data_IF_677657826355
#
_entry.id   IF_677657826355
#
_cell.length_a   1.000
_cell.length_b   1.000
_cell.length_c   1.000
_cell.angle_alpha   90.00
_cell.angle_beta   90.00
_cell.angle_gamma   90.00
#
_symmetry.space_group_name_H-M   'P 1'
#
loop_
_entity.id
_entity.type
_entity.pdbx_description
1 polymer ?
#
# COMPACT_ATOMS: atom_id res chain seq x y z
N UNK A 1 11.20 -1.14 -10.15
CA UNK A 1 10.06 -1.83 -9.80
C UNK A 1 9.64 -3.07 -10.24
N UNK A 2 9.47 -4.05 -10.15
CA UNK A 2 9.30 -5.25 -10.37
C UNK A 2 8.55 -5.37 -11.83
N UNK A 3 8.43 -4.61 -12.76
CA UNK A 3 7.92 -4.99 -13.95
C UNK A 3 6.38 -4.98 -14.42
N UNK A 4 5.55 -4.50 -13.58
CA UNK A 4 4.51 -5.04 -13.23
C UNK A 4 3.53 -4.42 -13.78
N UNK A 5 3.62 -2.84 -12.64
CA UNK A 5 2.45 -1.48 -13.25
C UNK A 5 3.12 -0.50 -13.29
N UNK A 6 2.79 0.76 -14.25
CA UNK A 6 3.30 1.62 -14.35
C UNK A 6 3.55 2.87 -13.66
N UNK A 7 4.91 3.81 -13.73
CA UNK A 7 4.60 5.11 -13.60
C UNK A 7 4.66 6.28 -14.42
N UNK A 8 3.63 7.14 -14.41
CA UNK A 8 2.83 7.31 -13.28
C UNK A 8 1.69 6.27 -13.00
N UNK A 9 1.32 6.48 -11.93
CA UNK A 9 0.27 5.30 -11.19
C UNK A 9 -0.94 5.27 -11.49
N UNK A 10 -1.18 4.90 -13.12
CA UNK A 10 -2.69 5.33 -13.87
C UNK A 10 -3.67 3.89 -13.45
N UNK A 11 -2.63 2.82 -13.63
CA UNK A 11 -3.47 1.47 -13.25
C UNK A 11 -3.75 1.12 -11.61
N UNK A 12 -3.08 2.15 -10.76
CA UNK A 12 -3.12 1.70 -9.29
C UNK A 12 -1.87 1.63 -8.65
N UNK A 13 -1.94 0.97 -7.45
CA UNK A 13 -0.24 0.60 -6.63
C UNK A 13 0.04 1.59 -6.05
N UNK A 14 0.47 0.92 -4.98
CA UNK A 14 0.92 1.73 -3.45
C UNK A 14 2.29 2.18 -3.77
N UNK A 15 3.32 1.39 -4.53
CA UNK A 15 4.93 1.69 -4.52
C UNK A 15 4.65 3.19 -5.65
N UNK A 16 3.78 2.77 -6.70
CA UNK A 16 3.99 3.46 -8.12
C UNK A 16 3.09 5.03 -7.95
N UNK A 17 1.85 5.03 -6.90
CA UNK A 17 1.67 6.23 -6.01
C UNK A 17 2.83 7.02 -5.35
N UNK A 18 3.22 6.06 -4.45
CA UNK A 18 4.25 6.93 -3.78
C UNK A 18 5.43 7.61 -4.64
N UNK A 19 6.10 6.85 -5.87
CA UNK A 19 7.03 6.89 -7.09
C UNK A 19 6.03 8.10 -7.67
N UNK A 20 5.41 8.02 -7.89
CA UNK A 20 4.44 9.30 -8.86
C UNK A 20 4.12 10.64 -8.18
N UNK A 21 4.12 10.74 -6.52
CA UNK A 21 4.11 11.72 -5.78
C UNK A 21 5.52 12.90 -5.68
N UNK A 22 6.48 11.69 -5.87
CA UNK A 22 8.12 12.29 -5.73
C UNK A 22 7.95 12.78 -7.50
N UNK A 23 7.41 11.85 -8.48
CA UNK A 23 7.66 12.61 -9.99
C UNK A 23 6.89 14.07 -10.18
N UNK A 24 5.57 13.96 -9.38
CA UNK A 24 5.03 15.02 -9.04
C UNK A 24 5.70 16.30 -8.79
N UNK A 25 6.17 16.49 -7.59
CA UNK A 25 6.87 17.47 -7.11
C UNK A 25 8.49 17.66 -7.42
N UNK A 26 8.91 16.70 -8.33
CA UNK A 26 10.49 17.04 -8.71
C UNK A 26 10.52 18.08 -9.45
N UNK A 27 11.29 18.95 -9.02
CA UNK A 27 11.68 20.00 -10.03
C UNK A 27 13.65 19.96 -10.66
N UNK A 28 13.80 20.79 -11.34
CA UNK A 28 15.25 20.15 -12.05
C UNK A 28 16.14 21.37 -10.85
N UNK A 29 15.65 22.29 -10.10
CA UNK A 29 16.09 22.96 -9.00
C UNK A 29 16.39 21.90 -7.92
N UNK A 30 15.77 20.78 -8.23
CA UNK A 30 16.38 20.00 -6.79
C UNK A 30 17.69 19.65 -6.66
N UNK A 31 18.62 19.97 -8.11
CA UNK A 31 19.93 19.49 -7.95
C UNK A 31 20.28 18.04 -8.34
N UNK A 32 20.02 17.37 -8.85
CA UNK A 32 19.83 16.21 -9.36
C UNK A 32 18.42 15.72 -10.96
N UNK A 33 19.55 14.83 -11.72
CA UNK A 33 18.31 14.03 -12.93
C UNK A 33 18.03 13.26 -12.12
N UNK A 34 15.94 13.21 -12.41
CA UNK A 34 15.39 12.28 -11.94
C UNK A 34 15.40 11.51 -13.43
N UNK A 35 15.27 9.87 -13.57
CA UNK A 35 15.08 8.81 -14.40
C UNK A 35 14.53 7.86 -13.52
N UNK A 36 12.98 7.76 -14.79
CA UNK A 36 12.17 6.27 -14.02
C UNK A 36 12.29 5.50 -14.68
N UNK A 37 12.93 4.44 -14.27
CA UNK A 37 12.21 2.92 -15.57
C UNK A 37 11.09 2.40 -15.15
N UNK A 38 10.46 2.36 -16.28
CA UNK A 38 8.76 1.62 -15.63
C UNK A 38 8.45 0.77 -17.08
N UNK A 39 7.24 0.33 -16.81
CA UNK A 39 6.83 -0.53 -17.98
C UNK A 39 5.62 0.26 -18.66
N UNK A 40 5.93 0.14 -20.13
CA UNK A 40 5.26 0.67 -20.81
C UNK A 40 3.97 0.49 -20.56
N UNK A 41 2.62 1.88 -20.62
CA UNK A 41 1.38 1.71 -20.70
C UNK A 41 1.14 3.45 -21.24
N UNK A 42 0.25 2.90 -22.20
CA UNK A 42 -0.52 4.10 -23.49
C UNK A 42 -0.83 5.58 -22.26
N UNK A 43 -1.32 4.70 -21.50
CA UNK A 43 -2.52 6.12 -19.89
C UNK A 43 -1.09 6.79 -19.48
N UNK A 44 -0.16 5.96 -18.90
CA UNK A 44 1.10 6.60 -18.29
C UNK A 44 2.08 7.07 -18.68
N UNK A 45 2.49 6.68 -20.56
CA UNK A 45 3.27 7.72 -21.20
C UNK A 45 2.34 8.87 -21.73
N UNK A 46 1.04 8.65 -22.22
CA UNK A 46 0.26 10.26 -22.20
C UNK A 46 0.56 11.13 -20.78
N UNK A 47 0.07 10.66 -19.59
CA UNK A 47 0.52 11.04 -17.98
C UNK A 47 1.78 11.82 -17.96
N UNK A 48 2.89 10.98 -18.53
CA UNK A 48 4.28 11.36 -18.28
C UNK A 48 4.83 12.86 -18.99
N UNK A 49 3.79 13.20 -20.07
CA UNK A 49 4.26 14.43 -20.90
C UNK A 49 3.62 15.80 -19.78
N UNK A 50 2.65 15.67 -18.40
CA UNK A 50 2.43 16.14 -17.71
C UNK A 50 4.19 16.52 -16.95
N UNK A 51 5.54 15.55 -17.07
CA UNK A 51 6.16 16.03 -16.10
C UNK A 51 7.43 15.95 -17.03
N UNK A 52 7.86 17.26 -17.89
CA UNK A 52 8.63 17.33 -18.57
C UNK A 52 10.19 17.56 -18.18
N UNK A 53 10.28 17.67 -16.77
CA UNK A 53 12.00 17.52 -16.11
C UNK A 53 12.30 16.37 -15.68
N UNK A 54 11.26 14.97 -16.15
CA UNK A 54 11.58 13.84 -15.06
C UNK A 54 12.06 13.34 -16.81
N UNK A 55 12.65 12.10 -16.84
CA UNK A 55 13.01 11.18 -17.78
C UNK A 55 12.22 9.93 -17.49
N UNK A 56 11.76 9.37 -18.60
CA UNK A 56 11.35 8.02 -18.87
C UNK A 56 11.84 7.05 -19.58
N UNK A 57 11.90 6.18 -18.83
CA UNK A 57 12.35 4.54 -19.98
C UNK A 57 11.38 3.76 -19.60
N UNK A 58 10.86 3.50 -20.70
CA UNK A 58 9.76 2.60 -21.26
C UNK A 58 10.41 1.18 -21.31
N UNK A 59 9.89 -0.06 -20.77
CA UNK A 59 10.45 -1.57 -21.49
C UNK A 59 8.79 -1.86 -21.44
N UNK A 60 8.97 -3.26 -22.33
CA UNK A 60 7.50 -3.38 -23.61
C UNK A 60 7.37 -4.98 -22.49
N UNK A 61 7.11 -4.51 -20.98
CA UNK A 61 6.71 -6.27 -20.90
C UNK A 61 5.35 -7.19 -21.20
N UNK A 62 4.08 -6.55 -21.81
CA UNK A 62 3.06 -6.99 -22.09
C UNK A 62 2.50 -7.64 -23.48
N UNK A 63 3.86 -8.02 -24.48
CA UNK A 63 3.22 -9.04 -25.15
C UNK A 63 3.58 -10.71 -24.92
N UNK A 64 2.73 -11.05 -25.89
CA UNK A 64 2.04 -12.60 -25.79
C UNK A 64 3.52 -13.12 -25.55
N UNK A 65 4.30 -13.12 -26.26
CA UNK A 65 6.08 -13.51 -25.53
C UNK A 65 6.65 -13.75 -24.21
N UNK A 66 5.87 -12.16 -23.73
CA UNK A 66 6.41 -12.67 -22.37
C UNK A 66 5.57 -12.90 -20.90
N UNK A 67 4.37 -13.12 -21.76
CA UNK A 67 3.58 -13.99 -21.10
C UNK A 67 3.53 -15.12 -20.30
N UNK A 68 4.49 -16.07 -21.75
CA UNK A 68 4.82 -17.42 -21.83
C UNK A 68 5.72 -17.44 -20.65
N UNK A 69 7.06 -16.69 -21.52
CA UNK A 69 8.36 -16.56 -20.35
C UNK A 69 8.23 -16.42 -18.99
N UNK A 70 6.95 -15.20 -18.41
CA UNK A 70 7.10 -14.95 -17.36
C UNK A 70 6.25 -16.62 -16.86
N UNK A 71 5.28 -16.91 -17.06
CA UNK A 71 4.56 -18.21 -16.57
C UNK A 71 5.77 -19.45 -16.25
N UNK A 72 6.46 -19.73 -17.24
CA UNK A 72 8.12 -20.48 -16.85
C UNK A 72 8.74 -19.59 -16.19
N UNK A 73 9.32 -18.62 -16.13
CA UNK A 73 9.87 -17.97 -14.89
C UNK A 73 9.45 -18.18 -13.41
N UNK A 74 7.91 -18.16 -13.43
CA UNK A 74 7.01 -18.41 -11.98
C UNK A 74 7.36 -20.16 -11.79
N UNK A 75 7.11 -21.13 -12.95
CA UNK A 75 6.89 -22.10 -12.91
C UNK A 75 8.37 -22.68 -12.33
N UNK A 76 9.28 -22.45 -12.80
CA UNK A 76 10.76 -22.35 -12.15
C UNK A 76 11.22 -22.25 -11.27
N UNK A 77 10.56 -20.77 -10.90
CA UNK A 77 11.18 -20.18 -9.21
C UNK A 77 10.46 -21.19 -8.45
N UNK A 78 8.91 -21.42 -8.18
CA UNK A 78 8.15 -22.52 -7.53
C UNK A 78 8.26 -23.79 -7.15
N UNK A 79 9.32 -24.25 -8.20
CA UNK A 79 9.99 -25.67 -8.30
C UNK A 79 11.00 -26.03 -7.43
N UNK A 80 12.31 -24.37 -7.68
CA UNK A 80 13.60 -24.77 -7.79
C UNK A 80 13.97 -23.73 -7.09
N UNK A 81 13.27 -22.82 -6.27
CA UNK A 81 13.85 -21.59 -5.39
C UNK A 81 14.34 -20.19 -6.35
N UNK A 82 15.13 -20.62 -7.29
CA UNK A 82 15.76 -20.12 -8.63
C UNK A 82 15.28 -19.29 -9.11
N UNK A 83 15.74 -17.15 -9.48
CA UNK A 83 14.91 -16.69 -10.54
C UNK A 83 15.83 -17.10 -11.15
N UNK A 84 15.45 -16.92 -12.78
CA UNK A 84 16.28 -17.06 -13.61
C UNK A 84 16.21 -15.56 -14.34
N UNK A 85 16.66 -14.45 -14.54
CA UNK A 85 16.98 -13.26 -15.02
C UNK A 85 16.87 -13.13 -16.59
N UNK A 86 17.17 -13.83 -17.67
CA UNK A 86 16.72 -14.33 -18.89
C UNK A 86 15.30 -14.08 -18.97
N UNK A 87 14.69 -14.60 -17.75
CA UNK A 87 13.44 -14.62 -18.46
C UNK A 87 12.59 -13.32 -17.80
N UNK A 88 13.43 -12.25 -17.05
CA UNK A 88 12.92 -11.06 -16.93
C UNK A 88 13.04 -10.37 -18.23
N UNK A 89 11.98 -9.84 -18.51
CA UNK A 89 12.60 -8.96 -19.71
C UNK A 89 12.50 -6.95 -19.29
N UNK A 90 12.21 -6.97 -18.11
CA UNK A 90 12.07 -5.88 -17.75
C UNK A 90 13.23 -5.41 -17.41
N UNK A 91 14.28 -6.20 -16.66
CA UNK A 91 15.54 -5.80 -16.36
C UNK A 91 16.71 -6.29 -17.16
N UNK A 92 16.23 -7.06 -18.09
CA UNK A 92 17.17 -6.94 -19.71
C UNK A 92 17.01 -5.76 -20.59
N UNK A 93 15.87 -5.00 -20.65
CA UNK A 93 15.82 -4.31 -21.40
C UNK A 93 16.64 -2.73 -20.60
N UNK A 94 16.44 -2.64 -19.26
CA UNK A 94 16.90 -1.28 -18.74
C UNK A 94 18.43 -1.27 -18.65
N UNK A 95 19.07 -2.65 -18.30
CA UNK A 95 20.48 -3.32 -18.14
C UNK A 95 21.55 -2.54 -18.85
N UNK A 96 20.84 -2.39 -20.78
CA UNK A 96 22.23 -1.37 -21.01
C UNK A 96 22.09 0.07 -20.98
N UNK A 97 20.94 0.49 -20.32
CA UNK A 97 20.78 2.11 -20.03
C UNK A 97 21.51 2.53 -18.77
N UNK A 98 21.58 1.43 -17.88
CA UNK A 98 22.28 1.36 -16.78
C UNK A 98 23.72 1.21 -16.75
N UNK A 99 24.07 0.19 -17.24
CA UNK A 99 25.66 0.18 -17.85
C UNK A 99 26.26 1.10 -18.64
N UNK A 100 25.33 1.97 -19.46
CA UNK A 100 26.07 2.95 -20.32
C UNK A 100 25.96 4.65 -19.67
N UNK A 101 24.83 4.71 -19.12
CA UNK A 101 24.94 5.83 -18.53
C UNK A 101 25.21 6.03 -17.13
N UNK A 102 25.62 5.26 -16.36
CA UNK A 102 26.35 5.40 -15.18
C UNK A 102 26.09 6.10 -14.28
N UNK A 103 24.56 5.97 -13.81
CA UNK A 103 23.84 7.02 -12.60
C UNK A 103 24.22 6.66 -11.81
N UNK A 104 24.54 7.92 -10.98
CA UNK A 104 25.06 8.73 -9.71
C UNK A 104 24.27 7.43 -8.53
N UNK A 105 23.05 7.14 -8.56
CA UNK A 105 22.17 6.78 -7.54
C UNK A 105 21.52 5.80 -8.39
N UNK A 106 21.07 4.53 -7.69
CA UNK A 106 20.22 3.50 -8.05
C UNK A 106 18.99 3.35 -6.95
N UNK A 107 17.59 3.47 -6.90
CA UNK A 107 16.96 3.15 -5.88
C UNK A 107 15.79 2.02 -6.27
N UNK A 108 15.82 1.06 -6.00
CA UNK A 108 15.32 0.13 -6.21
C UNK A 108 14.01 -0.01 -5.55
N UNK A 109 12.86 0.47 -5.97
CA UNK A 109 11.32 0.54 -5.75
C UNK A 109 10.31 -1.03 -5.86
N UNK A 110 11.24 -2.29 -4.92
CA UNK A 110 10.37 -3.10 -5.14
C UNK A 110 11.04 -4.34 -6.30
N UNK A 111 10.18 -5.68 -6.80
CA UNK A 111 10.31 -5.89 -7.67
C UNK A 111 11.77 -7.44 -7.61
N UNK A 112 12.75 -7.42 -8.49
CA UNK A 112 13.84 -7.86 -7.60
C UNK A 112 14.90 -7.94 -7.73
N UNK A 113 15.37 -7.72 -6.29
CA UNK A 113 16.74 -7.08 -5.87
C UNK A 113 17.77 -7.69 -6.72
N UNK A 114 17.58 -9.02 -6.57
CA UNK A 114 18.80 -9.53 -6.99
C UNK A 114 19.50 -9.29 -8.39
N UNK A 115 17.78 -9.31 -9.06
CA UNK A 115 18.23 -8.91 -10.64
C UNK A 115 19.07 -7.52 -10.89
N UNK A 116 18.75 -6.60 -10.12
CA UNK A 116 19.43 -5.35 -10.18
C UNK A 116 20.56 -5.01 -9.75
N UNK A 117 21.57 -6.03 -8.96
CA UNK A 117 22.29 -6.27 -8.35
C UNK A 117 23.28 -6.63 -9.72
N UNK A 118 22.95 -7.63 -10.49
CA UNK A 118 23.20 -8.12 -11.57
C UNK A 118 23.51 -7.36 -12.82
N UNK A 119 22.38 -6.33 -12.69
CA UNK A 119 22.64 -5.46 -13.75
C UNK A 119 23.71 -4.14 -13.60
N UNK A 120 23.76 -3.85 -12.40
CA UNK A 120 24.51 -2.69 -11.93
C UNK A 120 26.54 -3.31 -11.87
N UNK A 121 26.63 -4.17 -12.52
CA UNK A 121 27.89 -4.40 -12.55
C UNK A 121 29.09 -3.02 -12.97
N UNK A 122 29.78 -3.37 -11.92
CA UNK A 122 30.83 -1.81 -12.11
C UNK A 122 30.38 -0.66 -11.16
N UNK A 123 29.01 -0.87 -10.66
CA UNK A 123 28.74 0.17 -9.45
C UNK A 123 29.65 -0.09 -8.51
N UNK A 124 29.36 0.90 -7.10
CA UNK A 124 29.55 0.75 -6.02
C UNK A 124 28.48 0.29 -5.05
N UNK A 125 28.39 -0.29 -4.02
CA UNK A 125 27.12 -1.08 -3.25
C UNK A 125 26.43 0.36 -2.76
N UNK A 126 27.35 1.01 -2.72
CA UNK A 126 27.06 2.95 -1.72
C UNK A 126 26.08 3.49 -3.05
N UNK A 127 26.20 3.34 -4.47
CA UNK A 127 25.34 3.92 -5.33
C UNK A 127 24.17 3.08 -5.34
N UNK A 128 24.37 2.05 -4.78
CA UNK A 128 22.74 0.78 -5.04
C UNK A 128 21.84 1.12 -3.16
N UNK A 129 20.22 1.85 -3.47
CA UNK A 129 19.45 1.59 -2.84
C UNK A 129 18.23 0.70 -2.77
N UNK A 130 17.87 0.05 -1.39
CA UNK A 130 17.06 -0.65 -1.50
C UNK A 130 15.50 -0.25 -0.76
N UNK A 131 14.78 0.16 -1.68
CA UNK A 131 13.31 0.48 -1.29
C UNK A 131 12.85 -0.52 0.10
N UNK A 132 12.58 -0.75 0.87
CA UNK A 132 11.60 -1.57 1.44
C UNK A 132 10.30 -1.36 1.66
N UNK A 133 8.99 -1.57 0.91
CA UNK A 133 8.16 -1.11 1.03
C UNK A 133 6.84 -2.41 1.39
N UNK A 134 7.44 -3.34 1.78
CA UNK A 134 6.76 -4.90 2.70
C UNK A 134 7.71 -5.28 3.43
N UNK A 135 6.89 -5.99 4.38
CA UNK A 135 7.99 -6.72 5.72
C UNK A 135 8.90 -7.98 5.08
N UNK A 136 10.00 -7.54 4.75
CA UNK A 136 10.33 -9.03 4.02
C UNK A 136 11.97 -8.86 4.54
N UNK A 137 12.28 -10.07 4.83
CA UNK A 137 13.70 -9.99 5.13
C UNK A 137 14.64 -10.87 3.93
N UNK A 138 15.66 -9.83 3.45
CA UNK A 138 16.18 -10.14 1.93
C UNK A 138 17.22 -11.10 2.43
N UNK A 139 17.81 -12.40 1.61
CA UNK A 139 18.68 -13.65 1.72
C UNK A 139 20.15 -12.13 1.68
N UNK A 140 21.23 -12.89 2.87
CA UNK A 140 21.96 -12.16 2.95
C UNK A 140 23.14 -11.70 1.72
N UNK A 141 22.94 -12.69 0.19
CA UNK A 141 23.87 -11.71 -0.50
C UNK A 141 22.76 -10.43 -1.36
N UNK A 142 21.77 -10.44 -1.03
CA UNK A 142 21.21 -9.09 -1.38
C UNK A 142 21.28 -8.08 -0.94
N UNK A 143 21.71 -8.41 0.89
CA UNK A 143 21.82 -7.30 1.72
C UNK A 143 23.57 -6.76 1.38
N UNK A 144 24.08 -7.84 0.68
CA UNK A 144 25.79 -7.66 0.54
C UNK A 144 26.07 -6.41 -0.92
N UNK A 145 24.65 -6.63 -1.93
CA UNK A 145 24.83 -6.12 -2.91
C UNK A 145 23.97 -4.34 -2.90
N UNK A 146 23.82 -3.87 -1.88
CA UNK A 146 23.15 -2.54 -1.20
C UNK A 146 23.77 -2.06 -0.21
N UNK A 147 24.21 -0.61 -0.41
CA UNK A 147 24.94 0.44 0.92
C UNK A 147 24.03 1.00 1.55
N UNK A 148 22.41 1.12 1.18
CA UNK A 148 21.88 1.62 1.45
C UNK A 148 20.36 1.09 1.36
N UNK A 149 19.83 0.79 2.75
CA UNK A 149 18.06 0.85 2.73
C UNK A 149 17.09 1.50 3.46
N UNK A 150 15.91 1.86 2.30
CA UNK A 150 15.30 2.74 3.37
C UNK A 150 13.83 2.08 3.31
N UNK A 151 13.54 2.05 4.82
CA UNK A 151 12.17 1.41 5.12
C UNK A 151 11.13 2.09 5.29
N UNK A 152 9.88 2.01 5.00
CA UNK A 152 8.70 2.57 5.24
C UNK A 152 8.20 2.75 6.55
N UNK A 153 8.64 2.33 7.72
CA UNK A 153 8.87 2.65 8.85
C UNK A 153 10.36 1.91 9.63
N UNK A 154 10.31 2.22 10.80
CA UNK A 154 11.01 1.90 11.63
C UNK A 154 11.08 0.57 12.07
N UNK A 155 10.02 0.09 11.70
CA UNK A 155 9.83 -1.54 11.79
C UNK A 155 10.43 -2.25 11.17
N UNK A 156 10.14 -1.47 10.06
CA UNK A 156 10.36 -2.51 8.80
C UNK A 156 12.42 -2.16 9.03
N UNK A 157 13.38 -1.07 9.53
CA UNK A 157 14.43 -1.00 9.19
C UNK A 157 14.90 -2.06 10.56
N UNK A 158 14.54 -1.89 11.67
CA UNK A 158 14.58 -2.81 12.67
C UNK A 158 14.66 -4.39 12.29
N UNK A 159 13.92 -4.99 11.20
CA UNK A 159 13.75 -5.88 11.26
C UNK A 159 14.69 -6.39 10.28
N UNK A 160 14.95 -5.69 9.37
CA UNK A 160 15.94 -5.49 8.25
C UNK A 160 17.43 -5.75 9.32
N UNK A 161 17.34 -5.24 9.72
CA UNK A 161 18.82 -4.75 10.47
C UNK A 161 19.32 -6.12 11.72
N UNK A 162 18.02 -6.87 12.22
CA UNK A 162 18.01 -7.79 12.91
C UNK A 162 18.37 -9.35 12.12
N UNK A 163 18.47 -9.38 10.34
CA UNK A 163 18.56 -9.91 9.95
C UNK A 163 19.58 -10.25 8.96
N UNK A 164 20.50 -8.80 9.39
CA UNK A 164 21.45 -8.48 8.47
C UNK A 164 22.86 -9.00 9.37
N UNK A 165 23.68 -9.73 9.17
CA UNK A 165 25.08 -9.72 9.74
C UNK A 165 26.27 -8.75 9.50
N UNK A 166 25.73 -7.97 8.09
CA UNK A 166 27.03 -6.88 7.88
C UNK A 166 26.41 -5.88 8.30
N UNK A 167 26.69 -4.66 8.07
CA UNK A 167 26.48 -3.11 8.83
C UNK A 167 26.00 -2.71 7.38
N UNK A 168 24.76 -2.34 7.78
CA UNK A 168 23.79 -1.53 6.92
C UNK A 168 23.60 -0.24 6.42
N UNK A 169 23.38 0.99 5.57
CA UNK A 169 23.07 2.56 6.00
C UNK A 169 21.49 2.10 5.76
N UNK A 170 20.45 2.31 7.00
CA UNK A 170 19.83 2.46 6.77
C UNK A 170 18.86 3.67 6.97
N UNK A 171 17.47 3.99 6.65
CA UNK A 171 16.69 5.34 6.28
C UNK A 171 15.72 5.13 6.42
N UNK A 172 14.56 6.05 7.43
CA UNK A 172 12.98 5.32 7.14
C UNK A 172 12.79 6.87 6.07
N UNK A 173 11.41 6.32 5.65
CA UNK A 173 11.01 7.49 4.28
C UNK A 173 9.19 6.76 4.77
N UNK A 174 8.46 6.79 5.54
CA UNK A 174 7.15 7.26 5.85
C UNK A 174 6.52 7.48 4.56
N UNK A 175 5.92 6.36 4.00
CA UNK A 175 4.60 6.16 2.83
C UNK A 175 3.82 7.61 3.19
N UNK A 176 2.98 8.14 1.91
CA UNK A 176 2.22 9.20 2.30
C UNK A 176 1.27 8.98 1.55
N UNK A 177 0.21 10.20 1.12
CA UNK A 177 -0.97 9.93 0.14
C UNK A 177 -1.27 11.39 -0.30
N UNK A 178 -1.93 11.95 -1.45
CA UNK A 178 -2.66 13.38 -2.10
C UNK A 178 -3.55 13.33 -0.66
N UNK A 179 -3.11 13.67 0.26
CA UNK A 179 -4.58 14.04 1.55
C UNK A 179 -5.51 14.79 1.11
N UNK A 180 -5.32 15.77 -0.25
CA UNK A 180 -6.67 16.28 -0.72
C UNK A 180 -7.64 15.28 -1.31
N UNK A 181 -7.30 14.73 -2.20
CA UNK A 181 -7.85 13.52 -2.97
C UNK A 181 -8.66 13.12 -1.89
N UNK A 182 -8.68 12.62 -0.29
CA UNK A 182 -9.62 12.11 0.48
C UNK A 182 -10.37 13.25 1.17
N UNK A 183 -9.66 14.37 1.23
CA UNK A 183 -10.38 15.45 1.90
C UNK A 183 -12.05 15.62 1.03
N UNK A 184 -12.79 15.02 1.13
CA UNK A 184 -14.07 14.79 0.37
C UNK A 184 -15.15 14.84 1.32
N UNK A 185 -16.44 15.24 0.61
CA UNK A 185 -17.11 15.51 1.56
C UNK A 185 -18.89 14.88 0.32
N UNK A 186 -19.73 14.59 0.93
CA UNK A 186 -21.34 13.99 0.26
C UNK A 186 -22.05 14.50 0.65
N UNK A 187 -22.74 14.94 -0.43
CA UNK A 187 -24.01 15.48 0.19
C UNK A 187 -24.90 14.77 0.62
N UNK A 188 -25.62 14.95 1.99
CA UNK A 188 -26.76 13.83 2.68
C UNK A 188 -27.61 13.06 1.96
N UNK A 189 -28.03 13.80 0.60
CA UNK A 189 -28.94 13.71 -0.77
C UNK A 189 -28.27 12.07 -1.43
N UNK A 190 -26.58 12.03 -1.13
CA UNK A 190 -26.21 11.47 -1.88
C UNK A 190 -26.08 9.98 -0.70
N UNK A 191 -25.65 10.61 -0.13
CA UNK A 191 -25.28 9.83 1.24
C UNK A 191 -26.79 8.80 1.46
N UNK A 192 -27.93 9.45 1.85
CA UNK A 192 -29.33 8.42 1.75
C UNK A 192 -29.20 7.72 0.87
N UNK A 193 -29.15 8.41 -0.55
CA UNK A 193 -29.19 7.29 -2.11
C UNK A 193 -28.67 6.66 -2.23
N UNK A 194 -27.00 6.19 -1.20
CA UNK A 194 -26.01 5.18 -1.32
C UNK A 194 -26.18 4.29 -0.56
N UNK A 195 -26.43 4.65 0.82
CA UNK A 195 -27.40 3.82 1.87
C UNK A 195 -28.06 2.94 1.46
N UNK A 196 -29.50 3.93 0.80
CA UNK A 196 -30.49 2.89 -0.11
C UNK A 196 -30.19 1.81 -0.92
N UNK A 197 -29.34 2.01 -1.93
CA UNK A 197 -28.62 1.15 -3.08
C UNK A 197 -27.76 0.35 -2.29
N UNK A 198 -27.35 0.19 -1.35
CA UNK A 198 -26.94 -1.04 -1.09
C UNK A 198 -26.70 -1.82 0.30
N UNK A 199 -28.51 -1.44 0.58
CA UNK A 199 -29.23 -1.99 1.38
C UNK A 199 -28.86 -1.69 3.04
N UNK A 200 -28.18 -0.63 3.25
CA UNK A 200 -28.24 0.40 4.45
C UNK A 200 -29.27 1.09 5.11
N UNK A 201 -29.57 0.96 5.83
CA UNK A 201 -30.51 1.83 6.66
C UNK A 201 -30.01 2.92 7.26
N UNK A 202 -31.01 4.15 7.22
CA UNK A 202 -30.77 5.05 8.42
C UNK A 202 -29.85 4.72 9.67
N UNK A 203 -30.31 4.07 10.41
CA UNK A 203 -29.48 3.84 11.99
C UNK A 203 -28.60 2.66 11.60
N UNK A 204 -28.78 2.46 10.86
CA UNK A 204 -27.09 1.58 10.39
C UNK A 204 -26.47 2.04 11.08
N UNK A 205 -25.22 1.42 12.13
CA UNK A 205 -23.73 1.51 12.56
C UNK A 205 -23.04 1.15 11.28
N UNK A 206 -21.79 1.65 10.97
CA UNK A 206 -21.46 1.00 9.33
C UNK A 206 -20.28 1.29 10.17
N UNK A 207 -19.58 -0.28 10.02
CA UNK A 207 -18.42 -0.85 10.62
C UNK A 207 -17.89 -1.13 8.71
N UNK A 208 -16.63 -0.50 8.02
CA UNK A 208 -16.22 -0.02 6.89
C UNK A 208 -14.84 -1.16 7.32
N UNK A 209 -14.44 -1.95 6.11
CA UNK A 209 -13.54 -2.95 5.68
C UNK A 209 -13.46 -2.78 4.13
N UNK A 210 -12.10 -1.75 4.04
CA UNK A 210 -11.20 -1.64 2.57
C UNK A 210 -9.78 -2.53 2.49
N UNK A 211 -9.85 -3.08 1.55
CA UNK A 211 -8.80 -3.86 1.19
C UNK A 211 -8.46 -5.52 0.45
N UNK A 212 -7.90 -5.52 0.37
CA UNK A 212 -7.70 -7.14 -0.06
C UNK A 212 -7.87 -8.55 0.89
N UNK A 213 -9.06 -9.04 0.04
CA UNK A 213 -9.60 -10.22 0.44
C UNK A 213 -8.58 -11.69 0.82
N UNK A 214 -7.80 -11.53 1.48
CA UNK A 214 -6.87 -12.31 1.72
C UNK A 214 -6.56 -12.73 3.27
N UNK A 215 -6.46 -13.76 3.52
CA UNK A 215 -6.47 -14.08 5.12
C UNK A 215 -5.56 -13.20 6.31
N UNK A 216 -4.83 -13.45 5.41
CA UNK A 216 -3.76 -12.00 6.70
C UNK A 216 -4.37 -10.47 6.88
N UNK A 217 -5.50 -10.08 6.07
CA UNK A 217 -6.02 -8.72 6.25
C UNK A 217 -7.00 -9.05 7.35
N UNK A 218 -7.10 -10.01 7.89
CA UNK A 218 -8.43 -10.67 9.03
C UNK A 218 -10.12 -10.18 8.61
N UNK A 219 -10.44 -10.46 7.33
CA UNK A 219 -11.59 -10.01 6.99
C UNK A 219 -12.75 -10.59 7.68
N UNK A 220 -12.63 -12.46 8.04
CA UNK A 220 -12.84 -13.33 8.20
C UNK A 220 -13.24 -13.30 9.75
N UNK A 221 -11.71 -12.45 11.16
CA UNK A 221 -12.14 -12.39 12.10
C UNK A 221 -13.24 -11.24 12.13
N UNK A 222 -13.30 -10.12 11.40
CA UNK A 222 -14.00 -8.83 11.34
C UNK A 222 -15.38 -9.09 11.33
N UNK A 223 -15.73 -10.37 10.39
CA UNK A 223 -17.13 -10.69 10.15
C UNK A 223 -17.52 -11.38 11.29
N UNK A 224 -16.96 -12.43 11.91
CA UNK A 224 -17.20 -13.00 12.96
C UNK A 224 -17.60 -12.25 14.24
N UNK A 225 -17.13 -11.34 14.38
CA UNK A 225 -16.93 -10.47 15.00
C UNK A 225 -17.87 -9.42 15.20
N UNK A 226 -18.83 -8.90 14.08
CA UNK A 226 -19.10 -8.82 13.98
C UNK A 226 -20.70 -9.12 13.97
N UNK A 227 -20.70 -10.38 13.31
CA UNK A 227 -22.01 -11.02 13.54
C UNK A 227 -22.49 -12.01 15.10
N UNK A 228 -20.87 -11.70 16.11
CA UNK A 228 -21.18 -12.19 17.65
C UNK A 228 -22.23 -10.81 18.18
N UNK A 229 -22.15 -9.55 17.93
CA UNK A 229 -22.86 -8.45 18.44
C UNK A 229 -23.95 -8.67 18.23
N UNK A 230 -24.82 -8.36 19.41
CA UNK A 230 -26.62 -9.01 19.81
C UNK A 230 -27.10 -7.14 19.29
N UNK A 231 -26.76 -6.86 18.29
CA UNK A 231 -27.45 -5.96 17.90
C UNK A 231 -27.24 -5.74 16.66
N UNK A 232 -28.95 -6.26 15.53
CA UNK A 232 -28.71 -6.18 14.15
C UNK A 232 -28.52 -4.57 12.95
N UNK A 233 -28.53 -3.38 13.73
CA UNK A 233 -28.26 -2.24 13.49
C UNK A 233 -27.07 -2.38 13.42
N UNK A 234 -25.72 -3.01 13.95
CA UNK A 234 -24.33 -2.68 13.52
C UNK A 234 -24.31 -3.83 12.11
N UNK A 235 -23.81 -3.14 11.29
CA UNK A 235 -23.61 -3.50 9.45
C UNK A 235 -22.13 -3.90 9.21
N UNK A 236 -21.48 -4.47 8.63
CA UNK A 236 -20.04 -4.69 8.24
C UNK A 236 -20.43 -4.15 6.09
N UNK A 237 -19.38 -2.98 5.46
CA UNK A 237 -19.47 -2.46 4.60
C UNK A 237 -18.36 -3.63 4.33
N UNK A 238 -17.95 -4.13 3.39
CA UNK A 238 -16.63 -4.63 2.21
C UNK A 238 -16.70 -4.27 1.20
N UNK A 239 -15.53 -3.72 1.44
CA UNK A 239 -14.44 -2.98 -0.23
C UNK A 239 -13.45 -3.47 -0.42
N UNK A 240 -13.50 -4.15 -1.32
CA UNK A 240 -12.81 -4.72 -2.11
C UNK A 240 -12.24 -6.11 -2.90
N UNK A 241 -11.43 -6.61 -3.45
CA UNK A 241 -11.27 -8.07 -3.95
C UNK A 241 -10.06 -8.69 -3.73
N UNK A 242 -9.88 -10.00 -3.92
CA UNK A 242 -8.54 -10.42 -3.60
C UNK A 242 -7.74 -9.91 -4.61
N UNK A 243 -8.10 -9.82 -6.28
CA UNK A 243 -7.20 -9.80 -7.41
C UNK A 243 -7.65 -8.34 -8.12
N UNK A 244 -7.62 -7.30 -7.22
CA UNK A 244 -8.35 -6.25 -8.16
C UNK A 244 -9.09 -5.93 -9.18
N UNK A 245 -10.34 -6.80 -8.76
CA UNK A 245 -11.34 -7.00 -10.08
C UNK A 245 -11.15 -8.61 -11.16
N UNK A 246 -10.22 -8.94 -11.24
CA UNK A 246 -9.62 -10.14 -12.05
C UNK A 246 -10.43 -11.41 -12.05
N UNK A 247 -11.22 -11.84 -12.77
CA UNK A 247 -12.19 -13.13 -12.85
C UNK A 247 -11.30 -14.06 -12.01
N UNK A 248 -10.22 -14.16 -11.55
CA UNK A 248 -9.92 -15.24 -10.52
C UNK A 248 -10.16 -15.29 -9.05
N UNK A 249 -11.28 -15.80 -8.39
CA UNK A 249 -11.28 -15.87 -7.20
C UNK A 249 -10.53 -16.71 -6.34
N UNK A 250 -9.64 -16.42 -5.25
CA UNK A 250 -9.10 -17.50 -4.40
C UNK A 250 -9.88 -18.29 -3.60
N UNK A 251 -9.76 -19.51 -3.30
CA UNK A 251 -10.88 -20.24 -2.08
C UNK A 251 -11.17 -19.33 -1.16
N UNK A 252 -10.17 -18.35 -0.54
CA UNK A 252 -10.48 -18.02 0.71
C UNK A 252 -11.22 -16.69 0.20
N UNK A 253 -11.18 -16.15 -0.70
CA UNK A 253 -12.47 -15.46 -1.20
C UNK A 253 -14.04 -15.87 -1.72
N UNK A 254 -14.10 -16.68 -1.90
CA UNK A 254 -14.73 -17.61 -1.87
C UNK A 254 -15.74 -17.48 -0.94
N UNK A 255 -14.43 -18.26 0.31
CA UNK A 255 -14.98 -18.54 1.50
C UNK A 255 -16.03 -17.36 2.01
N UNK A 256 -15.12 -16.00 2.18
CA UNK A 256 -15.70 -14.88 2.65
C UNK A 256 -17.09 -14.38 1.57
N UNK A 257 -17.25 -14.45 0.64
CA UNK A 257 -18.16 -14.29 -0.46
C UNK A 257 -19.77 -14.79 0.17
N UNK A 258 -19.13 -16.31 0.41
CA UNK A 258 -20.23 -17.39 0.81
C UNK A 258 -21.01 -17.02 2.06
N UNK A 259 -19.85 -16.49 3.18
CA UNK A 259 -20.50 -16.36 4.87
C UNK A 259 -21.37 -14.64 4.05
N UNK A 260 -20.84 -13.79 3.55
CA UNK A 260 -21.35 -12.72 3.42
C UNK A 260 -22.73 -12.71 2.82
N UNK A 261 -22.82 -13.66 2.21
CA UNK A 261 -24.35 -13.78 0.94
C UNK A 261 -25.07 -14.20 2.39
N UNK A 262 -24.83 -15.32 3.11
CA UNK A 262 -25.87 -16.17 4.22
C UNK A 262 -26.28 -15.39 5.36
N UNK A 263 -25.42 -13.83 5.24
CA UNK A 263 -26.00 -12.56 6.28
C UNK A 263 -25.70 -11.44 5.73
N UNK A 264 -26.47 -11.50 4.72
CA UNK A 264 -26.69 -10.17 3.25
C UNK A 264 -27.37 -9.21 4.21
N UNK A 265 -28.34 -9.03 5.41
CA UNK A 265 -28.52 -8.43 6.26
C UNK A 265 -27.74 -7.66 7.15
N UNK A 266 -26.76 -8.07 7.79
CA UNK A 266 -25.55 -7.51 8.26
C UNK A 266 -24.23 -7.39 7.70
N UNK A 267 -23.79 -7.64 6.36
CA UNK A 267 -22.73 -7.77 5.63
C UNK A 267 -23.09 -7.37 4.09
N UNK A 268 -22.64 -6.19 4.16
CA UNK A 268 -22.53 -5.65 2.94
C UNK A 268 -21.59 -5.91 1.72
N UNK A 269 -21.21 -6.23 0.88
CA UNK A 269 -20.21 -6.41 -0.27
C UNK A 269 -20.08 -5.95 -1.30
N UNK A 270 -19.38 -4.42 -1.62
CA UNK A 270 -19.45 -4.45 -3.20
C UNK A 270 -19.06 -4.89 -3.72
N UNK A 271 -17.48 -5.63 -3.47
CA UNK A 271 -16.79 -6.22 -4.85
C UNK A 271 -15.28 -4.91 -4.89
N UNK A 272 -14.54 -5.59 -5.90
CA UNK A 272 -13.79 -4.12 -6.14
C UNK A 272 -14.81 -2.96 -7.06
N UNK A 273 -14.20 -1.96 -6.04
CA UNK A 273 -14.47 -0.34 -6.21
C UNK A 273 -13.14 0.52 -6.36
N UNK A 274 -13.37 1.05 -8.24
CA UNK A 274 -12.26 2.15 -7.85
C UNK A 274 -11.62 2.78 -7.05
N UNK A 275 -10.38 3.24 -7.28
CA UNK A 275 -10.05 4.16 -6.28
C UNK A 275 -10.47 5.69 -5.99
N UNK A 276 -11.26 6.06 -7.36
CA UNK A 276 -11.38 7.19 -7.58
C UNK A 276 -13.12 7.15 -7.21
N UNK A 277 -13.83 6.31 -6.28
CA UNK A 277 -14.94 6.24 -6.04
C UNK A 277 -15.32 5.41 -4.64
N UNK A 278 -13.97 5.25 -4.27
CA UNK A 278 -13.80 4.36 -3.13
C UNK A 278 -14.59 5.32 -1.79
N UNK A 279 -13.90 6.91 -1.94
CA UNK A 279 -14.73 7.88 -0.42
C UNK A 279 -15.75 7.93 -0.57
N UNK A 280 -16.37 7.75 -2.05
CA UNK A 280 -17.98 7.60 -1.74
C UNK A 280 -18.89 6.43 -0.73
N UNK A 281 -18.01 5.11 -0.52
CA UNK A 281 -18.62 4.20 -0.05
C UNK A 281 -17.99 4.32 1.63
N UNK A 282 -16.62 5.04 1.77
CA UNK A 282 -16.02 5.30 3.16
C UNK A 282 -16.58 6.08 3.69
N UNK A 283 -17.26 7.35 3.07
CA UNK A 283 -18.35 8.05 3.97
C UNK A 283 -19.28 7.59 4.08
N UNK A 284 -19.52 6.91 4.09
CA UNK A 284 -20.79 6.22 4.86
C UNK A 284 -20.86 5.09 5.86
N UNK A 285 -19.58 5.22 6.35
CA UNK A 285 -19.19 4.44 7.44
C UNK A 285 -18.93 5.39 8.47
N UNK A 286 -19.19 4.88 10.08
CA UNK A 286 -19.40 5.45 11.13
C UNK A 286 -17.87 5.25 11.95
N UNK A 287 -17.33 3.81 11.24
CA UNK A 287 -15.83 3.51 11.75
C UNK A 287 -14.95 2.58 11.02
N UNK A 288 -14.08 2.48 10.56
CA UNK A 288 -13.60 1.80 9.87
C UNK A 288 -12.44 0.59 10.83
N UNK A 289 -12.52 -0.55 10.11
CA UNK A 289 -11.37 -1.56 10.75
C UNK A 289 -10.11 -2.26 10.21
N UNK A 290 -9.07 -2.10 10.68
CA UNK A 290 -8.19 -2.63 9.84
C UNK A 290 -7.37 -3.83 10.69
N UNK A 291 -8.30 -5.27 10.84
CA UNK A 291 -7.84 -5.98 11.57
C UNK A 291 -6.64 -7.18 10.82
N UNK A 292 -5.73 -6.46 10.60
CA UNK A 292 -4.39 -6.98 10.10
C UNK A 292 -4.11 -8.38 11.20
N UNK A 293 -3.90 -9.28 10.71
CA UNK A 293 -3.42 -10.52 11.43
C UNK A 293 -1.74 -10.84 11.23
N UNK A 294 -0.70 -10.07 10.30
CA UNK A 294 0.48 -10.44 9.89
C UNK A 294 0.64 -8.74 10.49
N UNK A 295 2.28 -8.90 10.50
CA UNK A 295 3.19 -7.60 10.48
C UNK A 295 3.25 -6.70 9.24
N UNK A 296 2.15 -5.53 9.63
CA UNK A 296 2.46 -4.71 8.35
C UNK A 296 3.57 -4.07 8.64
N UNK A 297 3.98 -3.75 7.30
CA UNK A 297 5.35 -2.77 7.31
C UNK A 297 4.90 -1.00 7.44
N UNK A 298 3.62 -0.51 6.76
CA UNK A 298 2.55 0.23 6.92
C UNK A 298 1.23 0.49 6.84
N UNK A 299 0.41 1.31 6.39
CA UNK A 299 -1.03 1.09 6.98
C UNK A 299 -1.30 2.00 5.81
N UNK A 300 -1.67 2.41 4.46
CA UNK A 300 -1.69 3.41 3.46
C UNK A 300 -3.62 3.38 3.88
N UNK A 301 -4.51 2.69 4.23
CA UNK A 301 -5.65 3.03 4.07
C UNK A 301 -6.01 3.22 5.11
N UNK A 302 -4.81 3.48 6.04
CA UNK A 302 -5.02 4.29 7.83
C UNK A 302 -5.23 5.59 7.54
N UNK A 303 -4.06 6.00 6.55
CA UNK A 303 -3.43 7.47 6.63
C UNK A 303 -5.21 8.01 5.87
N UNK A 304 -5.20 7.12 4.63
CA UNK A 304 -6.54 7.11 4.06
C UNK A 304 -7.61 7.76 4.84
N UNK A 305 -7.99 6.43 5.78
CA UNK A 305 -9.55 6.97 6.84
C UNK A 305 -8.90 8.36 7.73
N UNK A 306 -7.76 8.29 8.19
CA UNK A 306 -7.43 9.42 8.68
C UNK A 306 -7.64 11.22 8.13
N UNK A 307 -7.35 10.90 7.11
CA UNK A 307 -7.36 12.19 5.87
C UNK A 307 -9.00 12.11 5.88
N UNK A 308 -9.91 11.23 5.44
CA UNK A 308 -11.18 11.33 5.75
C UNK A 308 -12.14 11.09 6.76
N UNK A 309 -11.43 11.25 8.14
CA UNK A 309 -11.89 12.09 8.91
C UNK A 309 -12.81 10.69 9.79
N UNK A 310 -12.45 9.04 9.15
CA UNK A 310 -13.46 8.53 9.62
C UNK A 310 -12.30 7.85 11.16
N UNK A 311 -13.13 7.39 11.92
CA UNK A 311 -12.80 6.56 13.31
C UNK A 311 -11.50 5.33 12.73
N UNK A 312 -10.92 5.22 13.07
CA UNK A 312 -10.31 3.55 13.07
C UNK A 312 -10.38 3.07 14.27
N UNK A 313 -10.26 1.31 14.05
CA UNK A 313 -9.77 0.41 15.01
C UNK A 313 -8.82 -0.61 14.37
N UNK A 314 -7.67 -0.43 14.82
CA UNK A 314 -6.85 -1.49 14.10
C UNK A 314 -5.95 -2.09 15.11
N UNK A 315 -5.37 -3.20 14.64
CA UNK A 315 -4.75 -4.50 15.17
C UNK A 315 -3.27 -3.52 15.85
N UNK A 316 -2.66 -4.09 16.82
CA UNK A 316 -1.03 -3.87 16.96
C UNK A 316 -0.66 -4.88 16.15
N UNK A 317 -0.06 -3.96 15.10
CA UNK A 317 0.80 -4.82 13.59
C UNK A 317 1.77 -4.34 13.24
N UNK A 318 3.28 -4.44 13.41
CA UNK A 318 4.28 -3.64 12.69
C UNK A 318 4.21 -2.42 12.87
N UNK A 319 5.11 -1.97 11.91
CA UNK A 319 5.20 -0.40 11.40
C UNK A 319 3.97 0.25 11.27
N UNK A 320 2.20 -0.48 11.33
CA UNK A 320 1.20 0.20 10.83
C UNK A 320 0.88 1.21 12.33
N UNK A 321 1.14 0.99 13.43
CA UNK A 321 0.94 1.93 14.50
C UNK A 321 2.03 2.78 14.65
N UNK A 322 3.12 2.86 14.00
CA UNK A 322 3.99 4.29 13.49
C UNK A 322 3.55 5.61 12.80
N UNK A 323 2.07 5.11 12.47
CA UNK A 323 1.62 6.05 11.69
C UNK A 323 0.27 6.65 12.34
N UNK A 324 0.13 6.13 13.57
CA UNK A 324 -1.10 6.60 14.12
C UNK A 324 -0.80 6.66 15.97
N UNK A 325 -1.61 7.21 16.38
CA UNK A 325 -1.62 7.82 18.02
C UNK A 325 -3.13 7.01 18.73
N UNK A 326 -2.91 7.04 19.82
CA UNK A 326 -4.55 6.72 20.59
C UNK A 326 -5.46 7.71 20.27
N UNK A 327 -4.96 9.20 20.38
CA UNK A 327 -6.29 10.01 20.15
C UNK A 327 -6.69 10.16 18.79
N UNK A 328 -6.00 8.85 17.52
CA UNK A 328 -6.51 8.95 16.29
C UNK A 328 -7.46 7.64 16.01
N UNK A 329 -6.97 6.65 16.50
CA UNK A 329 -7.21 5.53 16.45
C UNK A 329 -7.11 4.73 17.42
N UNK A 330 -8.42 3.58 17.88
CA UNK A 330 -8.37 2.17 18.52
C UNK A 330 -7.60 1.49 18.29
N UNK A 331 -6.22 1.37 19.09
CA UNK A 331 -5.52 -0.15 18.80
C UNK A 331 -5.96 -1.30 19.95
N UNK A 332 -6.31 -2.75 19.10
CA UNK A 332 -6.55 -3.81 19.73
C UNK A 332 -4.86 -4.44 19.46
N UNK A 333 -5.20 -5.79 20.10
CA UNK A 333 -4.36 -6.68 20.43
C UNK A 333 -4.79 -8.05 19.35
N UNK A 334 -3.59 -8.69 18.61
CA UNK A 334 -4.37 -9.98 18.00
C UNK A 334 -4.88 -11.04 18.90
N UNK A 335 -4.59 -11.35 19.90
CA UNK A 335 -4.90 -12.28 20.99
C UNK A 335 -6.16 -12.23 20.58
N UNK A 336 -7.17 -13.09 20.75
CA UNK A 336 -8.83 -13.17 20.84
C UNK A 336 -9.65 -11.83 19.92
N UNK A 337 -8.85 -11.55 18.77
CA UNK A 337 -9.08 -10.54 17.63
C UNK A 337 -11.07 -10.73 17.84
N UNK A 338 -11.10 -11.93 17.88
CA UNK A 338 -12.77 -11.51 17.39
C UNK A 338 -13.21 -10.92 18.72
N UNK A 339 -13.03 -11.30 20.04
CA UNK A 339 -13.53 -10.82 21.34
C UNK A 339 -13.12 -9.01 21.60
N UNK A 340 -12.61 -8.78 20.47
CA UNK A 340 -11.36 -7.84 21.21
C UNK A 340 -12.15 -6.48 20.06
N UNK A 341 -12.15 -6.88 18.83
CA UNK A 341 -13.03 -6.35 17.79
C UNK A 341 -14.45 -5.84 17.90
N UNK A 342 -15.47 -6.86 18.60
CA UNK A 342 -16.42 -6.95 19.33
C UNK A 342 -16.32 -5.72 20.26
N UNK A 343 -15.43 -5.83 21.16
CA UNK A 343 -15.63 -5.16 22.40
C UNK A 343 -15.38 -3.82 22.19
N UNK A 344 -14.47 -3.31 20.89
CA UNK A 344 -14.28 -2.17 20.38
C UNK A 344 -15.23 -1.54 19.59
N UNK A 345 -15.78 -2.30 18.64
CA UNK A 345 -17.18 -1.34 17.95
C UNK A 345 -18.09 -1.58 18.72
N UNK A 346 -18.68 -1.98 19.72
CA UNK A 346 -19.36 -1.51 20.74
C UNK A 346 -19.09 -0.66 21.62
N UNK A 347 -17.56 -0.37 21.82
CA UNK A 347 -17.36 0.51 22.09
C UNK A 347 -17.61 1.96 21.82
N UNK A 348 -17.28 1.97 20.06
CA UNK A 348 -16.94 3.24 19.65
C UNK A 348 -18.40 3.67 18.98
N UNK A 349 -19.35 2.01 18.85
CA UNK A 349 -20.68 2.79 18.79
C UNK A 349 -21.55 3.70 19.77
N UNK A 350 -21.48 3.23 21.40
CA UNK A 350 -21.66 3.73 22.42
C UNK A 350 -21.33 5.11 22.65
N UNK A 351 -20.01 5.07 22.18
CA UNK A 351 -19.61 7.02 22.48
C UNK A 351 -19.28 7.71 21.07
N UNK A 352 -20.40 8.27 20.90
CA UNK A 352 -20.37 8.95 19.41
C UNK A 352 -19.02 10.00 20.07
N UNK A 353 -18.92 10.71 20.80
CA UNK A 353 -17.99 11.69 20.87
C UNK A 353 -16.75 11.64 21.32
N UNK A 354 -16.11 10.57 21.52
CA UNK A 354 -15.00 9.66 20.96
C UNK A 354 -14.54 9.86 19.71
N UNK A 355 -15.75 9.19 18.90
CA UNK A 355 -15.68 9.09 17.60
C UNK A 355 -15.17 10.54 16.30
N UNK A 356 -16.02 11.64 17.42
CA UNK A 356 -15.63 12.82 16.64
C UNK A 356 -14.40 13.64 16.91
N UNK A 357 -14.08 13.26 18.08
CA UNK A 357 -12.77 13.80 19.01
C UNK A 357 -11.46 13.30 18.16
N UNK A 358 -12.27 12.14 17.72
CA UNK A 358 -10.81 11.29 16.91
C UNK A 358 -10.88 10.99 15.57
N UNK A 359 -12.04 11.55 14.82
CA UNK A 359 -11.91 12.31 12.81
C UNK A 359 -11.57 13.37 13.47
N UNK A 360 -11.47 14.21 14.33
CA UNK A 360 -10.83 15.46 14.04
C UNK A 360 -9.20 15.67 14.21
N UNK A 361 -8.67 15.18 15.29
CA UNK A 361 -7.17 14.15 15.36
C UNK A 361 -7.22 13.95 14.25
N UNK A 362 -7.36 13.13 13.84
CA UNK A 362 -7.15 12.14 12.38
C UNK A 362 -6.65 12.81 11.04
N UNK A 363 -7.96 14.09 10.90
CA UNK A 363 -7.65 14.82 9.71
C UNK A 363 -6.30 15.50 10.10
N UNK A 364 -6.17 16.22 11.38
CA UNK A 364 -4.93 16.98 11.55
C UNK A 364 -3.70 15.86 11.18
N UNK A 365 -3.77 14.76 11.71
CA UNK A 365 -2.32 14.04 12.00
C UNK A 365 -2.01 13.70 10.59
N UNK A 366 -3.38 13.37 10.09
CA UNK A 366 -3.01 12.77 7.97
C UNK A 366 -2.23 13.81 7.49
N UNK A 367 -2.33 15.18 7.73
CA UNK A 367 -1.42 16.00 7.26
C UNK A 367 0.13 15.79 7.02
N UNK A 368 0.34 15.46 8.04
CA UNK A 368 2.07 14.48 8.25
C UNK A 368 2.42 13.79 7.20
N UNK A 369 1.25 12.70 6.93
CA UNK A 369 1.64 12.28 5.50
C UNK A 369 0.93 12.67 4.13
N UNK A 370 1.20 14.11 3.60
CA UNK A 370 0.93 14.34 2.57
C UNK A 370 2.00 14.11 1.55
N UNK A 371 1.81 14.39 0.39
CA UNK A 371 2.81 14.09 -0.64
C UNK A 371 3.60 14.88 -0.80
N UNK A 372 3.67 16.47 -0.16
CA UNK A 372 4.71 17.26 0.07
C UNK A 372 5.85 17.22 0.81
N UNK A 373 5.07 16.47 2.29
CA UNK A 373 6.38 16.04 3.37
C UNK A 373 6.65 14.97 2.97
N UNK A 374 5.86 13.85 2.39
CA UNK A 374 6.92 13.31 1.66
C UNK A 374 8.15 13.71 0.47
N UNK A 375 7.91 14.37 -0.20
CA UNK A 375 9.31 14.52 -0.73
C UNK A 375 10.00 15.25 -0.37
N UNK A 376 9.80 16.09 0.56
CA UNK A 376 10.80 17.06 1.62
C UNK A 376 11.58 15.81 2.01
N UNK A 377 11.02 15.10 2.82
CA UNK A 377 11.66 13.94 3.73
C UNK A 377 12.49 13.01 2.58
N UNK A 378 12.01 12.86 1.28
CA UNK A 378 13.03 11.68 -0.08
C UNK A 378 14.02 12.76 0.08
N UNK A 379 13.99 13.76 -0.38
CA UNK A 379 15.12 14.71 -0.27
C UNK A 379 16.20 14.80 0.56
N UNK A 380 15.13 15.20 1.61
CA UNK A 380 16.66 14.95 3.11
C UNK A 380 17.39 13.34 3.01
N UNK A 381 16.44 12.35 2.84
CA UNK A 381 17.15 10.73 2.87
C UNK A 381 18.06 10.82 2.03
N UNK A 382 17.74 11.50 0.66
CA UNK A 382 19.10 11.42 -0.57
C UNK A 382 20.16 12.33 -0.09
N UNK A 383 20.33 13.10 0.69
CA UNK A 383 20.86 14.17 0.94
C UNK A 383 21.91 13.29 2.17
N UNK A 384 21.47 12.67 2.61
CA UNK A 384 22.11 11.94 3.83
C UNK A 384 22.48 10.82 3.16
N UNK A 385 22.02 9.92 2.48
CA UNK A 385 22.59 9.15 0.98
C UNK A 385 24.63 9.46 0.54
N UNK A 386 23.84 10.82 0.18
CA UNK A 386 25.20 12.03 -0.62
C UNK A 386 26.40 12.19 0.07
N UNK A 387 26.17 11.78 1.56
CA UNK A 387 26.96 12.59 2.60
C UNK A 387 26.40 14.15 2.60
N UNK A 388 25.58 15.07 2.34
CA UNK A 388 25.31 15.77 1.90
C UNK A 388 24.76 16.87 3.43
#
# INVERSE_FOLDING_TARGET
MGGVMPVPAVCGGAIETLITSIVKKYSKKDGFRLTIFSVHHKEAVEAAKNYPDVRFVWTHTNTFWNLSKHAVFLAVRELTGKTIRVLQRHYNEIAPVIQNEKFNLLIVEGGDEQAVIDIAKGYQREQLVFHAHIHYIPKEEVVKGYGHMIGVSNFVVREYEKACNIPVNTHVLKNAIDVNKFNKTISEKTKKRLRKKIGLKKDDFVVLYVGRLIQVKGILELMQSVLSIDDKHVKLLCVGSANFGKWAFSPYERKVKKIAKKNSERIVFTGYVDNRELYKYSLLADIQCVPSMWEEAAGLVIIEAMAEGIPTIVTNSGGMVEYINEDTTLIIERENIIANLKKAICYMKKHPEVRIRMSENAKIQSKKYDEAIYYKNFLGVIAEIKGE
#
